data_IF_659170419326
#
_entry.id   IF_659170419326
#
_cell.length_a   1.000
_cell.length_b   1.000
_cell.length_c   1.000
_cell.angle_alpha   90.00
_cell.angle_beta   90.00
_cell.angle_gamma   90.00
#
_symmetry.space_group_name_H-M   'P 1'
#
loop_
_entity.id
_entity.type
_entity.pdbx_description
1 polymer ?
#
# COMPACT_ATOMS: atom_id res chain seq x y z
N UNK A 1 -17.71 10.53 36.93
CA UNK A 1 -17.75 10.97 38.45
C UNK A 1 -18.44 12.65 38.19
N UNK A 2 -19.59 13.23 38.92
CA UNK A 2 -19.81 14.48 38.48
C UNK A 2 -20.76 14.58 37.34
N UNK A 3 -22.82 15.41 37.66
CA UNK A 3 -23.34 16.55 37.96
C UNK A 3 -23.18 17.28 36.87
N UNK A 4 -24.03 17.08 35.72
CA UNK A 4 -24.72 18.57 35.50
C UNK A 4 -26.26 18.15 34.94
N UNK A 5 -27.15 17.89 35.41
CA UNK A 5 -28.55 18.80 35.15
C UNK A 5 -28.92 20.08 34.99
N UNK A 6 -28.20 20.80 33.98
CA UNK A 6 -28.94 22.29 34.09
C UNK A 6 -29.92 22.03 32.50
N UNK A 7 -31.24 22.33 33.02
CA UNK A 7 -32.17 22.96 32.23
C UNK A 7 -32.17 24.31 32.10
N UNK A 8 -31.37 24.38 30.57
CA UNK A 8 -31.55 25.64 30.40
C UNK A 8 -33.32 25.98 29.78
N UNK A 9 -33.49 27.01 30.68
CA UNK A 9 -34.51 28.06 30.76
C UNK A 9 -34.19 28.70 29.84
N UNK A 10 -34.66 28.62 28.21
CA UNK A 10 -34.75 29.49 27.38
C UNK A 10 -35.77 30.80 27.29
N UNK A 11 -34.91 31.83 27.92
CA UNK A 11 -36.09 32.92 28.31
C UNK A 11 -35.88 33.69 26.71
N UNK A 12 -37.48 34.03 26.64
CA UNK A 12 -38.10 34.45 25.28
C UNK A 12 -37.25 36.18 25.12
N UNK A 13 -36.57 36.30 23.98
CA UNK A 13 -35.73 37.49 23.82
C UNK A 13 -36.54 38.16 22.10
N UNK A 14 -37.82 38.75 21.98
CA UNK A 14 -38.14 38.93 21.01
C UNK A 14 -37.42 40.72 20.93
N UNK A 15 -36.55 40.72 19.54
CA UNK A 15 -35.98 41.91 19.23
C UNK A 15 -35.58 41.71 18.01
N UNK A 16 -36.40 41.99 17.08
CA UNK A 16 -36.66 43.00 15.49
C UNK A 16 -35.89 43.43 14.88
N UNK A 17 -35.43 43.71 13.97
CA UNK A 17 -35.41 44.71 12.62
C UNK A 17 -33.84 44.74 12.41
N UNK A 18 -33.27 44.33 11.52
CA UNK A 18 -32.82 45.32 10.51
C UNK A 18 -32.49 44.25 8.90
N UNK A 19 -32.93 44.62 8.13
CA UNK A 19 -33.19 45.25 6.62
C UNK A 19 -31.86 44.32 6.02
N UNK A 20 -32.33 43.81 4.64
CA UNK A 20 -31.51 43.61 3.39
C UNK A 20 -31.54 44.96 2.97
N UNK A 21 -30.50 45.46 1.67
CA UNK A 21 -31.05 45.12 0.18
C UNK A 21 -29.75 44.71 -0.10
N UNK A 22 -30.50 44.60 -1.93
CA UNK A 22 -29.49 43.72 -2.55
C UNK A 22 -28.11 44.41 -3.38
N UNK A 23 -27.39 43.70 -4.21
CA UNK A 23 -27.37 43.97 -5.41
C UNK A 23 -26.14 42.71 -6.16
N UNK A 24 -26.67 42.75 -7.27
CA UNK A 24 -26.52 42.33 -8.87
C UNK A 24 -25.34 42.69 -9.24
N UNK A 25 -24.12 41.98 -9.77
CA UNK A 25 -23.67 42.05 -11.04
C UNK A 25 -23.73 40.89 -11.89
N UNK A 26 -24.09 40.28 -12.97
CA UNK A 26 -23.34 39.88 -13.41
C UNK A 26 -21.75 39.94 -14.14
N UNK A 27 -20.75 38.90 -14.75
CA UNK A 27 -19.88 39.16 -14.97
C UNK A 27 -18.89 37.95 -15.90
N UNK A 28 -19.57 38.01 -17.16
CA UNK A 28 -18.80 37.29 -18.50
C UNK A 28 -17.45 37.41 -18.05
N UNK A 29 -16.45 36.41 -19.21
CA UNK A 29 -15.12 36.36 -19.44
C UNK A 29 -13.87 35.81 -18.94
N UNK A 30 -13.40 34.70 -19.24
CA UNK A 30 -12.59 34.64 -20.89
C UNK A 30 -12.23 32.82 -20.56
N UNK A 31 -12.69 32.55 -22.13
CA UNK A 31 -12.12 31.48 -22.54
C UNK A 31 -10.30 31.50 -22.33
N UNK A 32 -9.61 30.18 -22.08
CA UNK A 32 -8.45 30.20 -22.59
C UNK A 32 -7.64 29.06 -21.66
N UNK A 33 -7.96 28.07 -21.98
CA UNK A 33 -7.41 26.45 -21.58
C UNK A 33 -6.78 25.94 -22.74
N UNK A 34 -5.57 26.31 -23.47
CA UNK A 34 -4.81 25.86 -23.99
C UNK A 34 -4.41 24.53 -23.63
N UNK A 35 -4.90 23.49 -24.39
CA UNK A 35 -4.99 22.09 -24.25
C UNK A 35 -3.08 22.02 -24.38
N UNK A 36 -2.29 21.90 -23.95
CA UNK A 36 -0.56 21.25 -24.08
C UNK A 36 -1.18 19.86 -24.09
N UNK A 37 -0.63 19.16 -25.82
CA UNK A 37 -0.19 18.07 -26.06
C UNK A 37 0.80 17.15 -25.09
N UNK A 38 0.70 16.33 -24.47
CA UNK A 38 2.04 15.24 -24.17
C UNK A 38 3.16 15.14 -25.15
N UNK A 39 4.54 15.22 -24.49
CA UNK A 39 5.34 15.38 -26.19
C UNK A 39 5.16 13.39 -26.21
N UNK A 40 5.06 13.80 -27.64
CA UNK A 40 5.09 12.25 -28.32
C UNK A 40 6.41 11.64 -28.06
N UNK A 41 7.14 10.41 -27.45
CA UNK A 41 7.97 10.24 -27.64
C UNK A 41 8.28 9.41 -29.37
N UNK A 42 8.90 9.80 -29.54
CA UNK A 42 9.78 9.51 -30.85
C UNK A 42 10.30 7.78 -30.55
N UNK A 43 10.05 6.97 -31.60
CA UNK A 43 11.16 5.60 -31.67
C UNK A 43 12.41 6.17 -31.95
N UNK A 44 13.35 5.83 -31.39
CA UNK A 44 14.47 5.66 -32.01
C UNK A 44 15.18 4.68 -32.92
N UNK A 45 15.59 5.41 -33.96
CA UNK A 45 16.05 5.19 -35.09
C UNK A 45 17.22 4.82 -34.39
N UNK A 46 17.69 2.94 -34.89
CA UNK A 46 18.95 2.63 -34.56
C UNK A 46 20.30 3.38 -35.30
N UNK A 47 21.43 3.75 -35.20
CA UNK A 47 22.05 4.77 -35.59
C UNK A 47 23.46 3.43 -36.39
N UNK A 48 23.23 2.62 -37.01
CA UNK A 48 24.88 2.06 -37.47
C UNK A 48 25.89 2.86 -37.38
N UNK A 49 26.83 2.46 -37.00
CA UNK A 49 28.15 3.76 -37.16
C UNK A 49 29.29 2.06 -37.00
N UNK A 50 29.21 1.95 -38.20
CA UNK A 50 30.91 1.15 -38.93
C UNK A 50 31.91 1.91 -39.28
N UNK A 51 32.84 2.42 -38.49
CA UNK A 51 34.18 2.91 -38.58
C UNK A 51 35.24 2.08 -37.72
N UNK A 52 36.59 1.51 -38.09
CA UNK A 52 37.15 1.61 -39.67
C UNK A 52 38.55 2.23 -39.33
N UNK A 53 39.26 1.71 -38.34
CA UNK A 53 40.58 2.49 -38.59
C UNK A 53 41.82 1.50 -38.08
N UNK A 54 42.77 0.81 -38.72
CA UNK A 54 44.11 -0.02 -38.81
C UNK A 54 44.67 0.99 -38.32
N UNK A 55 45.84 0.31 -37.46
CA UNK A 55 47.10 0.33 -37.20
C UNK A 55 48.11 -0.96 -36.69
N UNK A 56 48.38 -1.36 -37.49
CA UNK A 56 49.64 -2.14 -37.49
C UNK A 56 50.87 -1.27 -36.63
N UNK A 57 51.80 -1.82 -35.75
CA UNK A 57 52.83 -3.00 -36.00
C UNK A 57 53.62 -2.72 -34.06
N UNK A 58 54.02 -4.02 -33.60
CA UNK A 58 55.24 -3.99 -32.99
C UNK A 58 55.48 -5.55 -32.53
N UNK A 59 56.06 -6.47 -32.79
CA UNK A 59 56.32 -7.60 -32.42
C UNK A 59 57.06 -8.17 -31.29
N UNK A 60 56.79 -9.08 -31.06
CA UNK A 60 57.83 -9.85 -29.73
C UNK A 60 56.71 -11.39 -29.88
N UNK A 61 57.82 -12.51 -30.52
CA UNK A 61 57.34 -13.78 -31.36
C UNK A 61 57.71 -14.79 -29.57
N UNK A 62 56.79 -15.69 -29.39
CA UNK A 62 57.54 -16.91 -28.87
C UNK A 62 56.10 -18.12 -28.88
N UNK A 63 56.50 -19.03 -29.92
CA UNK A 63 56.34 -20.52 -29.51
C UNK A 63 54.65 -20.63 -29.88
N UNK A 64 54.46 -21.33 -30.59
CA UNK A 64 53.15 -22.58 -30.73
C UNK A 64 53.05 -23.49 -29.97
N UNK A 65 51.83 -23.99 -29.71
CA UNK A 65 51.55 -25.23 -29.44
C UNK A 65 49.75 -25.48 -30.14
N UNK A 66 48.94 -26.00 -30.72
CA UNK A 66 47.82 -26.19 -31.62
C UNK A 66 47.19 -26.87 -30.27
N UNK A 67 45.81 -26.53 -30.05
CA UNK A 67 44.61 -27.38 -29.73
C UNK A 67 43.33 -26.61 -30.16
N UNK A 68 42.61 -26.91 -31.16
CA UNK A 68 41.07 -26.86 -31.74
C UNK A 68 40.17 -27.05 -30.85
N UNK A 69 39.11 -25.79 -31.03
CA UNK A 69 37.46 -26.33 -30.62
C UNK A 69 37.63 -25.70 -29.15
N UNK A 70 36.25 -24.94 -29.01
CA UNK A 70 35.30 -25.12 -27.75
C UNK A 70 33.95 -23.91 -28.25
N UNK A 71 32.99 -24.39 -28.61
CA UNK A 71 31.84 -23.54 -28.43
C UNK A 71 31.86 -22.75 -27.44
N UNK A 72 30.84 -21.32 -27.55
CA UNK A 72 29.67 -20.70 -27.32
C UNK A 72 29.46 -21.03 -25.50
N UNK A 73 30.08 -19.98 -24.78
CA UNK A 73 29.47 -20.31 -23.25
C UNK A 73 29.26 -18.57 -22.26
N UNK A 74 28.93 -17.85 -23.06
CA UNK A 74 28.38 -16.15 -22.92
C UNK A 74 26.97 -16.73 -22.06
N UNK A 75 26.92 -17.74 -21.77
CA UNK A 75 25.56 -17.77 -21.25
C UNK A 75 25.04 -18.22 -19.68
N UNK A 76 26.47 -18.30 -18.86
CA UNK A 76 26.32 -18.40 -17.70
C UNK A 76 26.01 -17.29 -16.41
N UNK A 77 26.08 -16.54 -16.72
CA UNK A 77 26.09 -15.13 -16.16
C UNK A 77 24.81 -14.90 -15.88
N UNK A 78 23.39 -14.89 -16.30
CA UNK A 78 22.18 -14.53 -15.77
C UNK A 78 21.10 -15.67 -15.27
N UNK A 79 21.92 -17.26 -14.91
CA UNK A 79 21.09 -18.39 -13.67
C UNK A 79 21.42 -17.22 -12.17
N UNK A 80 22.52 -16.63 -12.27
CA UNK A 80 23.00 -16.36 -10.50
C UNK A 80 22.72 -15.26 -10.12
N UNK A 81 22.46 -14.20 -10.88
CA UNK A 81 22.01 -12.64 -10.46
C UNK A 81 20.57 -12.94 -10.05
N UNK A 82 19.83 -13.81 -11.26
CA UNK A 82 17.99 -13.65 -10.64
C UNK A 82 17.35 -14.51 -9.35
N UNK A 83 18.24 -15.28 -8.60
CA UNK A 83 18.04 -16.07 -7.01
C UNK A 83 17.55 -15.27 -5.83
N UNK A 84 18.58 -14.20 -5.48
CA UNK A 84 18.75 -13.16 -4.39
C UNK A 84 17.22 -12.31 -4.38
N UNK A 85 16.43 -11.36 -5.48
CA UNK A 85 15.73 -10.63 -5.49
C UNK A 85 14.88 -10.95 -4.83
N UNK A 86 14.36 -12.03 -5.45
CA UNK A 86 12.57 -12.52 -5.42
C UNK A 86 12.67 -12.87 -3.91
N UNK A 87 13.32 -13.40 -3.05
CA UNK A 87 13.67 -14.19 -1.83
C UNK A 87 13.68 -13.08 -0.64
N UNK A 88 14.43 -11.66 -1.39
CA UNK A 88 14.35 -10.05 -0.18
C UNK A 88 12.60 -9.66 -0.42
N UNK A 89 12.51 -9.69 -1.95
CA UNK A 89 11.04 -8.98 -1.60
C UNK A 89 10.18 -9.23 -1.23
N UNK A 90 9.87 -10.68 -0.91
CA UNK A 90 8.56 -11.52 -0.23
C UNK A 90 9.03 -11.38 1.15
N UNK A 91 10.24 -11.15 1.97
CA UNK A 91 10.05 -10.95 3.21
C UNK A 91 9.58 -9.82 3.82
N UNK A 92 10.08 -8.05 2.83
CA UNK A 92 9.86 -6.68 3.28
C UNK A 92 8.19 -6.96 3.04
N UNK A 93 7.40 -7.21 1.98
CA UNK A 93 6.41 -7.53 1.67
C UNK A 93 5.62 -8.43 2.76
N UNK A 94 6.05 -9.46 3.34
CA UNK A 94 5.13 -10.08 4.50
C UNK A 94 5.57 -9.38 5.66
N UNK A 95 6.85 -8.97 5.78
CA UNK A 95 7.00 -7.92 7.17
C UNK A 95 6.00 -6.78 7.26
N UNK A 96 5.95 -6.28 6.28
CA UNK A 96 4.79 -5.13 6.32
C UNK A 96 3.47 -5.48 6.44
N UNK A 97 2.65 -6.28 6.04
CA UNK A 97 1.71 -6.60 5.74
C UNK A 97 1.39 -7.59 7.19
N UNK A 98 2.22 -8.07 7.91
CA UNK A 98 2.23 -8.71 9.23
C UNK A 98 2.11 -7.44 10.41
N UNK A 99 2.89 -6.24 10.37
CA UNK A 99 2.81 -5.03 10.58
C UNK A 99 1.51 -4.07 10.48
N UNK A 100 1.04 -4.34 9.85
CA UNK A 100 -0.19 -3.46 9.33
C UNK A 100 -1.54 -4.71 10.12
N UNK A 101 -1.31 -5.76 9.80
CA UNK A 101 -2.16 -6.72 10.35
C UNK A 101 -2.58 -6.59 11.69
N UNK A 102 -0.78 -6.54 12.51
CA UNK A 102 -1.07 -6.16 13.84
C UNK A 102 -1.71 -4.91 14.64
N UNK A 103 -1.35 -3.97 13.84
CA UNK A 103 -2.25 -2.28 13.75
C UNK A 103 -3.49 -2.30 14.20
N UNK A 104 -3.81 -3.02 13.28
CA UNK A 104 -5.43 -3.21 12.78
C UNK A 104 -5.93 -4.18 13.82
N UNK A 105 -5.48 -5.58 14.41
CA UNK A 105 -6.16 -6.10 15.36
C UNK A 105 -6.08 -4.82 16.62
N UNK A 106 -4.84 -4.38 16.63
CA UNK A 106 -5.06 -3.65 18.02
C UNK A 106 -5.93 -2.32 17.97
N UNK A 107 -5.90 -1.39 16.93
CA UNK A 107 -7.30 -1.09 17.13
C UNK A 107 -8.88 -1.15 17.15
N UNK A 108 -8.95 -2.55 16.09
CA UNK A 108 -10.19 -2.90 16.70
C UNK A 108 -10.29 -3.36 18.02
N UNK A 109 -9.49 -3.95 18.98
CA UNK A 109 -9.54 -4.09 20.01
C UNK A 109 -10.49 -2.85 20.85
N UNK A 110 -10.36 -1.79 20.76
CA UNK A 110 -10.94 -0.53 21.33
C UNK A 110 -12.22 -0.19 20.98
N UNK A 111 -12.08 -0.63 19.34
CA UNK A 111 -13.33 -0.22 19.48
C UNK A 111 -14.80 -1.29 19.42
N UNK A 112 -14.26 -2.78 19.81
CA UNK A 112 -15.21 -3.69 20.00
C UNK A 112 -15.62 -3.42 21.64
N UNK A 113 -14.48 -3.30 22.43
CA UNK A 113 -14.65 -2.64 23.83
C UNK A 113 -15.97 -1.39 23.68
N UNK A 114 -15.65 -0.18 22.93
CA UNK A 114 -16.58 0.40 23.16
C UNK A 114 -18.12 0.15 22.84
N UNK A 115 -18.08 -0.35 21.73
CA UNK A 115 -19.73 -1.12 21.33
C UNK A 115 -19.65 -1.97 22.32
N UNK A 116 -19.15 -2.98 22.85
CA UNK A 116 -19.88 -3.67 24.19
C UNK A 116 -20.20 -3.14 24.98
N UNK A 117 -19.38 -1.67 25.94
CA UNK A 117 -20.00 -1.12 26.54
C UNK A 117 -21.22 -0.67 26.75
N UNK A 118 -21.52 0.04 25.73
CA UNK A 118 -22.71 0.73 25.49
C UNK A 118 -23.87 0.24 24.61
N UNK A 119 -23.68 -1.22 24.91
CA UNK A 119 -24.33 -2.03 24.62
C UNK A 119 -25.02 -2.97 25.75
N UNK A 120 -24.05 -2.86 26.91
CA UNK A 120 -24.11 -3.20 28.33
C UNK A 120 -25.08 -2.39 28.87
N UNK A 121 -24.25 -0.71 28.82
CA UNK A 121 -25.75 0.15 29.36
C UNK A 121 -26.14 0.47 29.22
N UNK A 122 -27.30 0.15 27.81
CA UNK A 122 -29.03 0.36 27.87
C UNK A 122 -29.62 -0.67 28.41
N UNK A 123 -28.92 -1.53 29.57
CA UNK A 123 -30.02 -2.44 30.20
C UNK A 123 -29.43 -2.62 31.32
N UNK A 124 -29.18 -2.04 31.91
CA UNK A 124 -29.12 -1.60 33.74
C UNK A 124 -28.45 -0.31 34.06
N UNK A 125 -29.88 0.53 35.04
CA UNK A 125 -29.58 1.94 35.42
C UNK A 125 -28.82 2.02 36.31
N UNK A 126 -28.39 0.89 36.94
CA UNK A 126 -28.46 0.05 38.80
C UNK A 126 -27.01 -0.23 39.16
N UNK A 127 -25.39 -0.05 38.16
CA UNK A 127 -24.45 -0.32 38.38
C UNK A 127 -23.47 0.52 38.64
N UNK A 128 -24.06 1.17 40.23
CA UNK A 128 -23.53 1.84 40.79
C UNK A 128 -22.18 1.11 41.64
N UNK A 129 -20.44 1.91 41.65
CA UNK A 129 -19.60 1.52 42.45
C UNK A 129 -18.93 0.61 41.76
N UNK A 130 -18.23 0.94 40.71
CA UNK A 130 -16.97 -0.24 40.07
C UNK A 130 -15.75 0.89 40.80
N UNK A 131 -14.98 -0.24 40.80
CA UNK A 131 -13.69 0.81 41.94
C UNK A 131 -13.03 1.47 40.68
N UNK A 132 -12.26 2.97 41.03
CA UNK A 132 -11.51 3.73 40.48
C UNK A 132 -10.46 2.99 39.93
N UNK A 133 -9.76 2.00 40.50
CA UNK A 133 -8.58 1.59 40.48
C UNK A 133 -8.94 0.33 38.66
N UNK A 134 -9.91 0.43 38.48
CA UNK A 134 -10.52 -0.87 37.56
C UNK A 134 -10.06 0.25 36.52
N UNK A 135 -10.81 1.24 36.51
CA UNK A 135 -11.28 2.35 34.99
C UNK A 135 -9.33 2.59 34.53
N UNK A 136 -9.16 3.89 35.74
CA UNK A 136 -7.49 3.89 35.46
C UNK A 136 -6.69 2.57 34.69
N UNK A 137 -6.85 1.63 34.85
CA UNK A 137 -5.54 0.31 34.66
C UNK A 137 -6.70 0.07 32.79
N UNK A 138 -8.04 0.30 32.91
CA UNK A 138 -8.29 0.35 31.81
C UNK A 138 -8.15 1.60 30.88
N UNK A 139 -8.26 2.52 31.10
CA UNK A 139 -7.99 3.47 30.51
C UNK A 139 -6.53 3.58 30.16
N UNK A 140 -5.32 3.20 30.76
CA UNK A 140 -4.27 3.13 30.41
C UNK A 140 -4.29 1.94 29.51
N UNK A 141 -4.89 0.56 29.26
CA UNK A 141 -4.86 -0.10 28.45
C UNK A 141 -5.46 -0.06 26.93
N UNK A 142 -6.31 1.33 27.16
CA UNK A 142 -6.84 1.55 25.65
C UNK A 142 -6.21 2.47 25.02
N UNK A 143 -5.35 3.29 25.57
CA UNK A 143 -4.20 4.47 25.55
C UNK A 143 -3.49 3.41 24.73
N UNK A 144 -2.66 2.34 25.32
CA UNK A 144 -1.92 1.35 24.80
C UNK A 144 -1.92 0.72 23.28
N UNK A 145 -3.20 0.26 23.43
CA UNK A 145 -3.86 -0.19 22.30
C UNK A 145 -4.04 0.28 20.92
N UNK A 146 -4.43 1.93 21.38
CA UNK A 146 -4.65 2.54 20.23
C UNK A 146 -3.26 3.24 19.86
N UNK A 147 -2.59 3.68 20.74
CA UNK A 147 -1.02 4.13 20.57
C UNK A 147 -0.22 3.17 19.93
N UNK A 148 -0.22 1.64 20.39
CA UNK A 148 0.86 0.92 19.64
C UNK A 148 0.07 0.47 18.30
N UNK A 149 -1.38 0.63 17.82
CA UNK A 149 -1.79 0.28 16.54
C UNK A 149 -1.17 0.99 15.82
N UNK A 150 -1.65 2.83 15.74
CA UNK A 150 -1.07 3.43 15.16
C UNK A 150 0.45 4.06 14.74
N UNK A 151 1.71 2.83 15.69
CA UNK A 151 3.15 3.03 15.81
C UNK A 151 3.09 1.67 14.76
N UNK A 152 2.88 0.83 14.71
CA UNK A 152 2.75 -0.30 14.25
C UNK A 152 2.81 0.21 12.36
N UNK A 153 1.18 0.65 11.88
CA UNK A 153 1.34 1.18 10.81
C UNK A 153 2.13 2.22 10.83
N UNK A 154 2.88 2.98 11.17
CA UNK A 154 3.74 3.73 11.14
C UNK A 154 5.28 3.02 10.68
N UNK A 155 5.19 2.04 11.53
CA UNK A 155 6.48 0.88 10.80
C UNK A 155 5.96 0.33 9.67
N UNK A 156 4.83 -0.62 9.45
CA UNK A 156 5.05 -0.83 8.26
C UNK A 156 4.92 0.41 7.05
N UNK A 157 4.57 1.98 6.95
CA UNK A 157 4.62 2.85 6.15
C UNK A 157 6.35 3.07 5.98
N UNK A 158 7.04 3.06 6.89
CA UNK A 158 8.43 2.75 7.14
C UNK A 158 9.14 2.10 6.21
N UNK A 159 8.55 0.38 6.41
CA UNK A 159 9.12 -0.72 5.60
C UNK A 159 8.62 -0.46 4.45
N UNK A 160 7.35 -0.22 3.69
CA UNK A 160 6.62 0.24 2.62
C UNK A 160 7.63 1.11 2.12
N UNK A 161 8.10 2.35 2.72
CA UNK A 161 8.76 3.38 2.12
C UNK A 161 10.40 2.95 1.65
N UNK A 162 10.87 2.24 2.46
CA UNK A 162 12.32 1.54 2.38
C UNK A 162 12.20 0.63 1.79
N UNK A 163 11.09 0.10 1.24
CA UNK A 163 11.61 -1.16 -0.10
C UNK A 163 11.17 0.12 -1.28
N UNK A 164 10.14 0.59 -1.57
CA UNK A 164 10.10 1.31 -2.48
C UNK A 164 11.21 2.04 -2.60
N UNK A 165 12.04 3.12 -2.22
CA UNK A 165 13.35 3.09 -2.76
C UNK A 165 14.37 2.62 -2.57
N UNK A 166 14.47 1.80 -1.71
CA UNK A 166 15.52 0.58 -2.13
C UNK A 166 15.50 -0.42 -3.46
N UNK A 167 14.26 -0.42 -4.28
CA UNK A 167 13.61 -0.96 -5.34
C UNK A 167 14.37 0.16 -6.75
N UNK A 168 14.87 1.20 -6.12
CA UNK A 168 14.90 2.59 -7.25
C UNK A 168 16.33 2.06 -7.64
N UNK A 169 17.34 1.44 -6.74
CA UNK A 169 18.94 1.48 -6.95
C UNK A 169 19.14 0.02 -7.80
N UNK A 170 18.08 -0.77 -7.83
CA UNK A 170 18.12 -2.51 -8.31
C UNK A 170 17.20 -2.05 -9.78
N UNK A 171 16.98 -0.89 -10.31
CA UNK A 171 15.97 -0.81 -11.45
C UNK A 171 16.68 -0.07 -12.34
N UNK A 172 18.02 0.58 -12.18
CA UNK A 172 18.73 1.85 -12.93
C UNK A 172 18.89 1.06 -13.91
N UNK A 173 18.52 0.27 -14.73
CA UNK A 173 19.06 -0.33 -16.06
C UNK A 173 17.70 -0.55 -17.09
N UNK A 174 16.64 -0.14 -16.75
CA UNK A 174 15.20 -0.34 -17.37
C UNK A 174 15.40 1.58 -17.77
N UNK A 175 14.69 1.86 -18.85
CA UNK A 175 14.43 3.08 -19.42
C UNK A 175 13.40 3.87 -18.76
N UNK A 176 14.02 5.12 -18.58
CA UNK A 176 13.37 6.09 -17.56
C UNK A 176 12.49 6.55 -17.76
N UNK A 177 11.63 6.48 -18.33
CA UNK A 177 10.47 6.84 -18.73
C UNK A 177 8.78 5.76 -18.22
N UNK A 178 9.48 5.02 -18.26
CA UNK A 178 8.07 3.85 -17.90
C UNK A 178 8.39 3.43 -16.32
N UNK A 179 9.73 3.67 -15.98
CA UNK A 179 9.78 3.24 -14.61
C UNK A 179 9.36 4.22 -13.48
N UNK A 180 9.65 6.00 -13.77
CA UNK A 180 9.39 6.97 -13.07
C UNK A 180 7.89 6.76 -12.22
N UNK A 181 7.16 6.39 -13.18
CA UNK A 181 5.55 6.80 -12.43
C UNK A 181 4.80 6.04 -11.94
N UNK A 182 5.62 4.95 -11.81
CA UNK A 182 5.34 3.59 -11.06
C UNK A 182 5.48 3.93 -9.29
N UNK A 183 6.87 3.44 -9.68
CA UNK A 183 7.67 4.04 -8.17
C UNK A 183 7.51 4.77 -7.52
N UNK A 184 6.54 6.20 -8.23
CA UNK A 184 6.42 7.68 -7.63
C UNK A 184 5.24 7.25 -6.97
N UNK A 185 4.05 6.56 -7.28
CA UNK A 185 2.97 6.16 -6.72
C UNK A 185 3.00 5.61 -5.17
N UNK A 186 4.22 4.17 -5.17
CA UNK A 186 4.12 3.48 -4.35
C UNK A 186 4.89 4.43 -3.07
N UNK A 187 5.96 5.04 -3.69
CA UNK A 187 6.88 6.16 -2.72
C UNK A 187 5.06 7.44 -1.77
N UNK A 188 4.42 7.68 -2.95
CA UNK A 188 3.83 8.75 -2.11
C UNK A 188 2.62 8.26 -1.89
N UNK A 189 2.15 7.08 -1.70
CA UNK A 189 1.27 6.28 -0.74
C UNK A 189 1.98 5.95 0.85
N UNK A 190 2.49 5.40 0.25
CA UNK A 190 3.54 5.33 1.72
C UNK A 190 4.26 6.31 2.43
N UNK A 191 4.67 7.52 2.35
CA UNK A 191 4.41 8.71 2.91
C UNK A 191 2.97 9.31 3.37
N UNK A 192 2.00 9.21 1.98
CA UNK A 192 0.91 9.42 2.74
C UNK A 192 0.45 8.84 4.14
N UNK A 193 0.58 6.88 4.30
CA UNK A 193 -0.18 6.55 4.88
C UNK A 193 0.86 6.63 6.31
N UNK A 194 2.25 7.10 6.03
CA UNK A 194 2.81 7.21 7.39
C UNK A 194 2.89 8.54 7.61
N UNK A 195 2.83 9.38 7.06
CA UNK A 195 2.30 10.94 7.68
C UNK A 195 0.20 10.86 8.78
N UNK A 196 -0.06 10.08 7.86
CA UNK A 196 -1.57 9.46 8.71
C UNK A 196 -1.43 8.69 10.19
N UNK A 197 -0.06 7.67 9.95
CA UNK A 197 -0.17 7.08 11.15
C UNK A 197 0.80 7.76 12.29
N UNK A 198 1.94 8.75 11.90
CA UNK A 198 2.32 9.87 12.59
C UNK A 198 1.87 10.31 13.23
N UNK A 199 0.57 10.99 12.68
CA UNK A 199 -0.06 12.37 13.43
C UNK A 199 -1.13 11.08 14.21
N UNK A 200 -1.88 10.26 13.82
CA UNK A 200 -2.77 9.35 15.07
C UNK A 200 -2.16 9.14 16.06
N UNK A 201 -0.89 8.22 15.79
CA UNK A 201 0.32 8.25 16.94
C UNK A 201 0.42 9.44 17.84
N UNK A 202 1.04 10.43 17.42
CA UNK A 202 1.23 11.58 18.34
C UNK A 202 0.00 12.37 18.87
N UNK A 203 -1.41 12.12 18.43
CA UNK A 203 -2.33 12.73 18.94
C UNK A 203 -2.98 11.76 20.06
N UNK A 204 -2.68 10.03 20.11
CA UNK A 204 -3.31 9.19 21.02
C UNK A 204 -2.15 9.77 22.25
N UNK A 205 -0.65 9.87 22.24
CA UNK A 205 0.11 10.22 22.92
C UNK A 205 -0.09 11.36 23.78
N UNK A 206 -0.09 12.81 23.11
CA UNK A 206 -0.21 13.94 23.19
C UNK A 206 -1.56 14.33 24.00
N UNK A 207 -2.91 14.21 22.98
CA UNK A 207 -3.99 13.77 23.84
C UNK A 207 -4.71 13.29 24.53
N UNK A 208 -4.03 11.92 25.04
CA UNK A 208 -4.48 11.08 26.06
C UNK A 208 -3.75 11.44 27.47
N UNK A 209 -2.98 12.61 27.21
CA UNK A 209 -2.51 12.96 28.93
C UNK A 209 -3.13 14.32 28.90
N UNK A 210 -4.39 14.96 28.69
CA UNK A 210 -5.06 16.44 28.86
C UNK A 210 -6.22 15.72 29.88
N UNK A 211 -6.69 14.45 29.86
CA UNK A 211 -7.69 14.07 30.75
C UNK A 211 -7.86 14.15 31.73
N UNK A 212 -6.96 13.81 32.58
CA UNK A 212 -6.81 13.70 34.67
C UNK A 212 -6.82 14.93 35.07
N UNK A 213 -6.54 16.68 34.68
CA UNK A 213 -6.89 17.33 35.58
C UNK A 213 -8.33 17.95 35.93
N UNK A 214 -8.91 17.54 36.39
CA UNK A 214 -10.36 18.02 36.52
C UNK A 214 -10.91 19.49 37.11
N UNK A 215 -9.76 20.45 36.94
CA UNK A 215 -9.98 21.76 37.60
C UNK A 215 -9.98 23.11 36.82
N UNK A 216 -9.61 22.90 35.82
CA UNK A 216 -9.57 24.00 34.76
C UNK A 216 -10.68 23.81 33.23
N UNK A 217 -11.91 24.11 33.53
CA UNK A 217 -12.74 23.92 32.68
C UNK A 217 -12.91 25.41 31.32
N UNK A 218 -11.34 25.92 31.42
CA UNK A 218 -11.84 26.81 30.56
C UNK A 218 -10.67 27.14 29.19
N UNK A 219 -10.03 25.57 29.80
CA UNK A 219 -9.09 25.29 28.43
C UNK A 219 -9.42 24.09 27.81
N UNK A 220 -10.41 23.65 27.91
CA UNK A 220 -10.57 22.04 27.33
C UNK A 220 -11.20 22.45 26.05
N UNK A 221 -11.70 23.65 25.46
CA UNK A 221 -12.68 23.52 24.14
C UNK A 221 -11.49 23.85 22.75
N UNK A 222 -10.25 24.57 22.93
CA UNK A 222 -9.32 24.42 21.94
C UNK A 222 -8.38 23.15 22.32
N UNK A 223 -8.65 22.47 23.11
CA UNK A 223 -7.59 21.31 23.18
C UNK A 223 -8.41 19.82 22.47
N UNK A 224 -9.81 19.85 22.62
CA UNK A 224 -10.66 19.03 21.79
C UNK A 224 -10.68 19.37 20.29
N UNK A 225 -10.91 20.95 19.76
CA UNK A 225 -10.71 21.25 18.53
C UNK A 225 -9.79 20.81 17.82
N UNK A 226 -8.34 20.69 18.71
CA UNK A 226 -6.97 20.39 17.87
C UNK A 226 -6.93 18.66 17.79
N UNK A 227 -7.52 17.92 19.06
CA UNK A 227 -7.69 16.59 18.71
C UNK A 227 -8.56 15.95 17.66
N UNK A 228 -9.23 16.77 17.44
CA UNK A 228 -10.66 16.48 16.47
C UNK A 228 -10.58 16.75 15.00
N UNK A 229 -9.21 17.90 14.88
CA UNK A 229 -9.11 18.59 13.98
C UNK A 229 -7.97 17.39 13.73
N UNK A 230 -7.13 16.59 14.62
CA UNK A 230 -5.59 15.94 13.81
C UNK A 230 -6.28 14.66 13.45
N UNK A 231 -7.07 14.12 14.47
CA UNK A 231 -8.12 13.00 13.90
C UNK A 231 -8.77 13.35 12.14
N UNK A 232 -9.05 14.04 11.95
CA UNK A 232 -9.83 14.42 10.30
C UNK A 232 -8.76 14.45 9.35
N UNK A 233 -7.27 15.18 9.85
CA UNK A 233 -6.37 15.17 8.87
C UNK A 233 -5.75 13.70 8.94
N UNK A 234 -5.67 13.38 9.97
CA UNK A 234 -4.93 11.60 9.95
C UNK A 234 -5.87 10.45 9.06
N UNK A 235 -7.16 10.78 9.26
CA UNK A 235 -7.87 9.88 8.43
C UNK A 235 -8.38 10.10 6.82
N UNK A 236 -7.95 11.86 6.62
CA UNK A 236 -7.46 12.26 5.29
C UNK A 236 -6.39 12.06 4.32
N UNK A 237 -5.25 11.70 5.21
CA UNK A 237 -4.16 11.06 4.87
C UNK A 237 -4.13 9.73 4.69
N UNK A 238 -5.13 9.11 5.20
CA UNK A 238 -4.96 7.73 4.89
C UNK A 238 -5.96 7.46 4.26
N UNK A 239 -7.19 7.97 3.08
CA UNK A 239 -7.63 8.39 2.01
C UNK A 239 -7.17 8.32 1.00
N UNK A 240 -6.40 9.32 1.20
CA UNK A 240 -5.36 9.83 -0.02
C UNK A 240 -4.44 8.67 -0.42
N UNK A 241 -4.07 8.12 0.95
CA UNK A 241 -2.97 7.13 0.72
C UNK A 241 -3.72 6.10 -0.43
N UNK A 242 -4.79 5.69 0.11
CA UNK A 242 -5.65 4.38 -0.95
C UNK A 242 -5.63 5.04 -2.12
N UNK A 243 -6.11 6.02 -2.03
CA UNK A 243 -6.17 6.66 -3.68
C UNK A 243 -5.05 6.40 -4.52
N UNK A 244 -4.05 6.71 -3.93
CA UNK A 244 -2.82 7.09 -4.26
C UNK A 244 -2.45 5.37 -4.94
N UNK A 245 -2.43 4.20 -3.85
CA UNK A 245 -2.41 3.32 -4.08
C UNK A 245 -3.01 2.60 -5.10
N UNK A 246 -4.02 2.81 -5.45
CA UNK A 246 -5.13 2.79 -6.31
C UNK A 246 -4.59 3.10 -8.09
N UNK A 247 -4.12 3.93 -7.80
CA UNK A 247 -3.90 4.96 -8.88
C UNK A 247 -2.45 4.54 -9.67
N UNK A 248 -1.78 4.10 -8.93
CA UNK A 248 -0.32 3.52 -8.68
C UNK A 248 -0.47 2.23 -10.01
N UNK A 249 -1.64 1.62 -9.29
CA UNK A 249 -2.07 0.38 -10.14
C UNK A 249 -3.16 0.37 -11.41
N UNK A 250 -4.09 1.31 -11.44
CA UNK A 250 -4.13 1.91 -12.35
C UNK A 250 -3.78 1.64 -14.09
N UNK A 251 -2.33 1.90 -14.19
CA UNK A 251 -0.96 1.56 -15.50
C UNK A 251 -1.31 0.37 -15.37
N UNK A 252 -1.10 -0.96 -14.55
CA UNK A 252 -1.31 -2.40 -14.70
C UNK A 252 -2.21 -3.48 -15.29
N UNK A 253 -3.37 -2.74 -15.02
CA UNK A 253 -4.65 -2.67 -15.48
C UNK A 253 -4.65 -3.03 -17.35
N UNK A 254 -3.67 -3.95 -17.96
CA UNK A 254 -4.25 -4.26 -19.13
C UNK A 254 -5.16 -5.29 -18.84
N UNK A 255 -6.74 -4.73 -18.53
CA UNK A 255 -7.32 -5.47 -18.56
C UNK A 255 -8.34 -5.68 -20.45
N UNK A 256 -7.85 -5.22 -21.29
CA UNK A 256 -8.24 -5.52 -22.22
C UNK A 256 -7.56 -6.78 -23.10
N UNK A 257 -6.00 -7.23 -22.07
CA UNK A 257 -5.30 -8.24 -22.70
C UNK A 257 -6.00 -9.35 -22.24
N UNK A 258 -7.18 -10.19 -22.47
CA UNK A 258 -7.46 -11.74 -22.10
C UNK A 258 -6.08 -12.66 -22.40
N UNK A 259 -5.60 -12.38 -23.38
CA UNK A 259 -4.34 -13.15 -23.05
C UNK A 259 -3.57 -13.58 -22.36
N UNK A 260 -3.59 -12.36 -21.48
CA UNK A 260 -2.60 -12.32 -19.98
C UNK A 260 -3.42 -13.10 -18.77
N UNK A 261 -4.80 -12.87 -18.89
CA UNK A 261 -5.33 -14.00 -18.16
C UNK A 261 -5.92 -15.32 -17.93
N UNK A 262 -5.15 -15.79 -18.73
CA UNK A 262 -5.01 -17.54 -18.90
C UNK A 262 -4.43 -18.63 -17.23
N UNK A 263 -3.81 -17.70 -16.79
CA UNK A 263 -3.82 -18.33 -15.45
C UNK A 263 -4.35 -17.77 -14.29
N UNK A 264 -5.03 -18.85 -14.25
CA UNK A 264 -6.03 -18.44 -12.70
C UNK A 264 -5.69 -18.28 -11.57
N UNK A 265 -4.79 -19.02 -11.32
CA UNK A 265 -4.12 -18.65 -10.06
C UNK A 265 -3.39 -17.46 -10.01
N UNK A 266 -3.18 -16.43 -10.82
CA UNK A 266 -2.41 -14.76 -10.82
C UNK A 266 -3.54 -14.38 -10.64
N UNK A 267 -5.35 -14.62 -11.45
CA UNK A 267 -6.51 -14.02 -10.71
C UNK A 267 -6.54 -14.06 -9.34
N UNK A 268 -6.12 -15.00 -8.39
CA UNK A 268 -7.06 -14.86 -7.09
C UNK A 268 -5.86 -13.89 -6.47
N UNK A 269 -4.61 -13.81 -6.75
CA UNK A 269 -3.85 -12.96 -5.99
C UNK A 269 -4.15 -11.65 -6.18
N UNK A 270 -4.18 -11.43 -7.31
CA UNK A 270 -4.52 -10.10 -7.85
C UNK A 270 -5.78 -9.53 -7.54
N UNK A 271 -7.16 -10.30 -7.21
CA UNK A 271 -8.05 -10.26 -6.78
C UNK A 271 -8.54 -9.86 -5.23
N UNK A 272 -7.78 -10.39 -4.57
CA UNK A 272 -7.40 -10.44 -3.10
C UNK A 272 -6.73 -9.45 -2.73
N UNK A 273 -6.11 -8.73 -3.86
CA UNK A 273 -5.50 -7.41 -3.42
C UNK A 273 -6.19 -6.16 -3.86
N UNK A 274 -6.87 -6.06 -4.64
CA UNK A 274 -7.85 -5.33 -5.43
C UNK A 274 -9.25 -5.29 -4.31
N UNK A 275 -9.94 -6.56 -3.54
CA UNK A 275 -10.59 -6.37 -2.96
C UNK A 275 -10.20 -5.66 -1.41
N UNK A 276 -8.77 -6.22 -1.16
CA UNK A 276 -8.35 -5.01 0.13
C UNK A 276 -8.11 -3.39 0.09
N UNK A 277 -7.68 -3.52 -1.20
CA UNK A 277 -7.56 -1.93 -1.61
C UNK A 277 -9.20 -1.16 -1.45
N UNK A 278 -9.68 -1.68 -2.19
CA UNK A 278 -11.25 -1.39 -1.92
C UNK A 278 -11.78 -0.89 -0.32
N UNK A 279 -11.48 -2.28 0.14
CA UNK A 279 -11.83 -2.25 2.19
C UNK A 279 -10.96 -1.14 2.17
N UNK A 280 -10.00 -0.95 1.96
CA UNK A 280 -8.99 0.26 2.63
C UNK A 280 -9.66 1.41 2.68
N UNK A 281 -10.38 1.91 1.22
CA UNK A 281 -10.62 3.33 1.09
C UNK A 281 -12.24 3.41 1.81
N UNK A 282 -12.93 2.24 1.34
CA UNK A 282 -14.23 2.27 2.29
C UNK A 282 -13.84 2.32 3.96
N UNK A 283 -13.09 1.58 4.56
CA UNK A 283 -12.87 2.58 5.68
C UNK A 283 -12.29 3.39 6.10
N UNK A 284 -11.37 4.33 5.25
CA UNK A 284 -11.03 5.02 5.62
C UNK A 284 -11.63 6.35 5.26
N UNK A 285 -12.69 6.30 4.06
CA UNK A 285 -13.88 6.98 4.11
C UNK A 285 -14.70 6.75 5.26
N UNK A 286 -14.82 5.75 6.35
CA UNK A 286 -15.66 5.84 7.06
C UNK A 286 -15.41 6.04 8.31
N UNK A 287 -14.17 6.50 8.35
CA UNK A 287 -13.10 6.83 9.67
C UNK A 287 -13.24 8.48 9.54
N UNK A 288 -13.39 8.81 8.06
CA UNK A 288 -13.17 10.22 8.16
C UNK A 288 -14.76 11.02 8.03
N UNK A 289 -15.56 10.07 8.24
CA UNK A 289 -17.18 10.51 8.36
C UNK A 289 -17.09 10.59 9.59
N UNK A 290 -16.72 9.24 10.03
CA UNK A 290 -17.02 9.67 12.10
C UNK A 290 -16.10 9.85 12.85
N UNK A 291 -14.93 10.88 12.47
CA UNK A 291 -14.36 12.00 12.46
C UNK A 291 -15.06 13.28 12.07
N UNK A 292 -15.54 13.72 11.57
CA UNK A 292 -16.73 14.43 11.13
C UNK A 292 -17.81 14.75 12.20
N UNK A 293 -18.69 13.73 11.99
CA UNK A 293 -19.52 13.02 13.31
C UNK A 293 -19.21 13.76 14.41
N UNK A 294 -17.97 13.52 14.67
CA UNK A 294 -18.03 13.01 16.14
C UNK A 294 -17.45 14.49 16.69
N UNK A 295 -17.41 15.64 15.62
CA UNK A 295 -17.69 16.90 15.81
C UNK A 295 -18.69 17.69 16.34
N UNK A 296 -19.50 17.29 17.61
CA UNK A 296 -20.60 17.03 18.16
C UNK A 296 -21.52 19.01 17.86
N UNK A 297 -20.80 19.15 17.63
CA UNK A 297 -20.81 21.24 16.96
C UNK A 297 -21.91 20.83 15.60
N UNK A 298 -21.56 20.05 14.81
CA UNK A 298 -22.35 20.36 13.50
C UNK A 298 -23.79 19.31 13.53
N UNK A 299 -23.63 17.69 14.00
CA UNK A 299 -25.01 16.60 14.38
C UNK A 299 -24.70 16.18 15.65
N UNK A 300 -25.83 16.38 16.67
CA UNK A 300 -26.04 15.01 17.35
C UNK A 300 -26.19 13.77 16.90
N UNK A 301 -25.21 12.73 17.10
CA UNK A 301 -25.42 11.44 16.38
C UNK A 301 -25.42 10.63 18.21
N UNK A 302 -26.30 9.69 18.02
CA UNK A 302 -26.33 9.24 18.92
C UNK A 302 -24.67 7.91 19.46
N UNK A 303 -24.26 7.96 20.40
CA UNK A 303 -23.19 7.35 20.74
C UNK A 303 -22.88 5.88 20.07
N UNK A 304 -23.70 5.31 20.48
CA UNK A 304 -24.21 3.87 19.88
C UNK A 304 -23.80 3.94 18.54
N UNK A 305 -24.55 4.96 17.55
CA UNK A 305 -24.26 4.62 16.07
C UNK A 305 -22.71 5.14 16.04
N UNK A 306 -22.16 6.02 16.55
CA UNK A 306 -20.62 6.02 16.58
C UNK A 306 -19.61 5.11 16.68
N UNK A 307 -20.16 4.55 17.93
CA UNK A 307 -19.11 3.34 18.17
C UNK A 307 -20.10 1.98 17.23
N UNK A 308 -20.99 1.64 16.80
CA UNK A 308 -21.08 0.83 15.81
C UNK A 308 -19.93 1.32 14.38
N UNK A 309 -20.07 2.43 13.74
CA UNK A 309 -19.24 2.64 13.00
C UNK A 309 -17.77 2.75 12.90
N UNK A 310 -17.08 3.11 14.34
CA UNK A 310 -16.07 3.14 14.54
C UNK A 310 -15.53 1.25 14.46
N UNK A 311 -17.05 0.38 15.06
CA UNK A 311 -16.24 -1.41 15.11
C UNK A 311 -16.61 -1.45 13.73
N UNK A 312 -17.40 -1.41 12.60
CA UNK A 312 -17.36 -1.53 11.51
C UNK A 312 -16.16 -0.88 10.70
N UNK A 313 -15.78 -0.16 10.69
CA UNK A 313 -14.56 0.27 9.64
C UNK A 313 -13.39 -0.17 10.10
N UNK A 314 -13.01 -0.02 11.43
CA UNK A 314 -11.93 -1.31 12.11
C UNK A 314 -11.94 -2.55 11.25
N UNK A 315 -13.03 -3.08 11.27
CA UNK A 315 -13.27 -4.59 10.80
C UNK A 315 -12.97 -4.32 9.27
N UNK A 316 -12.97 -3.45 8.61
CA UNK A 316 -12.87 -3.29 7.41
C UNK A 316 -11.46 -3.38 7.00
N UNK A 317 -10.86 -2.61 7.81
CA UNK A 317 -9.26 -2.33 7.96
C UNK A 317 -8.61 -3.83 8.00
N UNK A 318 -8.92 -4.56 9.34
CA UNK A 318 -8.82 -5.60 9.94
C UNK A 318 -9.10 -6.67 8.64
N UNK A 319 -9.89 -7.16 7.65
CA UNK A 319 -10.04 -7.91 6.50
C UNK A 319 -9.45 -7.32 5.75
N UNK A 320 -9.01 -6.15 4.91
CA UNK A 320 -8.14 -5.80 4.28
C UNK A 320 -6.45 -6.06 4.54
N UNK A 321 -6.23 -6.08 5.87
CA UNK A 321 -4.47 -6.85 6.17
C UNK A 321 -4.82 -8.29 5.87
N UNK A 322 -5.77 -9.02 6.93
CA UNK A 322 -6.25 -10.48 6.30
C UNK A 322 -6.12 -11.04 4.68
N UNK A 323 -6.66 -9.55 3.89
CA UNK A 323 -6.53 -10.33 2.41
C UNK A 323 -5.42 -10.17 1.54
N UNK A 324 -4.28 -8.93 2.35
CA UNK A 324 -3.04 -8.86 1.08
C UNK A 324 -2.15 -9.75 2.46
N UNK A 325 -2.08 -10.19 3.23
CA UNK A 325 -1.07 -11.46 4.29
C UNK A 325 -1.68 -12.68 3.30
N UNK A 326 -2.73 -12.81 3.15
CA UNK A 326 -3.12 -14.28 2.24
C UNK A 326 -2.49 -13.88 0.96
N UNK A 327 -2.82 -13.46 0.48
CA UNK A 327 -2.16 -12.87 -1.46
C UNK A 327 -0.66 -13.25 -1.06
N UNK A 328 0.15 -12.65 -0.05
CA UNK A 328 1.52 -13.12 0.08
C UNK A 328 1.80 -14.43 0.56
N UNK A 329 0.85 -14.86 1.12
CA UNK A 329 1.12 -16.33 1.76
C UNK A 329 0.49 -17.04 0.34
N UNK A 330 -0.19 -16.86 -0.39
CA UNK A 330 -0.53 -17.55 -1.97
C UNK A 330 0.70 -17.38 -2.88
N UNK A 331 1.11 -16.01 -2.85
CA UNK A 331 2.35 -15.93 -3.93
C UNK A 331 3.76 -16.41 -3.68
N UNK A 332 3.91 -16.66 -2.37
CA UNK A 332 4.95 -17.15 -1.50
C UNK A 332 4.99 -18.72 -2.06
N UNK A 333 3.37 -19.43 -1.77
CA UNK A 333 3.91 -20.84 -2.00
C UNK A 333 3.70 -21.22 -3.21
N UNK A 334 2.85 -20.27 -4.36
CA UNK A 334 3.26 -20.35 -5.75
C UNK A 334 4.80 -20.78 -6.50
N UNK A 335 5.28 -19.46 -5.61
CA UNK A 335 6.92 -19.65 -5.71
C UNK A 335 7.88 -20.83 -5.63
N UNK A 336 7.24 -21.40 -4.65
CA UNK A 336 7.71 -22.46 -4.07
C UNK A 336 7.61 -23.83 -4.91
N UNK A 337 6.37 -23.97 -4.82
CA UNK A 337 5.70 -24.88 -6.00
C UNK A 337 6.04 -25.02 -7.10
N UNK A 338 6.57 -23.42 -7.63
CA UNK A 338 6.73 -23.83 -9.23
C UNK A 338 8.32 -24.07 -9.56
N UNK A 339 8.89 -23.80 -8.15
CA UNK A 339 10.45 -24.38 -8.07
C UNK A 339 10.55 -25.75 -8.15
N UNK A 340 9.91 -26.37 -7.20
CA UNK A 340 9.86 -27.54 -7.06
C UNK A 340 9.11 -28.59 -8.29
N UNK A 341 8.28 -28.08 -9.20
CA UNK A 341 7.89 -28.69 -10.43
C UNK A 341 8.75 -28.61 -10.98
N UNK A 342 9.35 -27.38 -11.38
CA UNK A 342 10.22 -26.76 -12.57
C UNK A 342 11.63 -27.64 -12.51
N UNK A 343 12.59 -28.22 -11.30
CA UNK A 343 13.62 -28.64 -11.12
C UNK A 343 13.08 -30.36 -11.22
N UNK A 344 11.88 -30.95 -10.93
CA UNK A 344 11.72 -31.95 -11.33
C UNK A 344 11.27 -32.06 -12.95
N UNK A 345 11.23 -31.07 -14.11
CA UNK A 345 10.88 -31.16 -15.52
C UNK A 345 12.24 -30.90 -15.94
N UNK A 346 13.61 -30.81 -15.26
CA UNK A 346 14.44 -30.88 -16.51
C UNK A 346 14.35 -31.47 -16.91
N UNK A 347 14.27 -31.44 -18.49
CA UNK A 347 14.42 -32.28 -19.65
C UNK A 347 15.41 -33.05 -19.58
N UNK A 348 14.87 -34.22 -19.29
CA UNK A 348 15.63 -35.65 -19.13
C UNK A 348 16.11 -35.48 -21.15
N UNK A 349 17.21 -34.90 -21.20
CA UNK A 349 17.84 -34.78 -22.52
C UNK A 349 18.32 -35.78 -23.01
N UNK A 350 17.01 -36.44 -23.80
CA UNK A 350 17.00 -37.53 -24.33
C UNK A 350 18.00 -37.22 -25.46
N UNK A 351 19.61 -37.81 -24.58
CA UNK A 351 20.53 -37.36 -25.81
C UNK A 351 19.57 -38.97 -26.48
N UNK A 352 19.45 -38.50 -27.65
CA UNK A 352 19.41 -39.01 -28.74
C UNK A 352 21.15 -39.37 -29.42
N UNK A 353 20.75 -40.57 -29.58
CA UNK A 353 22.56 -41.69 -29.61
C UNK A 353 22.42 -40.86 -31.43
N UNK A 354 23.30 -39.60 -31.17
CA UNK A 354 23.59 -39.38 -32.87
C UNK A 354 24.34 -40.95 -33.42
N UNK A 355 23.42 -41.63 -34.44
CA UNK A 355 23.61 -42.60 -35.31
C UNK A 355 24.75 -41.86 -36.36
N UNK A 356 26.21 -42.63 -35.93
CA UNK A 356 26.92 -42.27 -37.14
C UNK A 356 26.51 -42.32 -38.28
N UNK A 357 26.44 -40.83 -39.25
CA UNK A 357 26.51 -40.70 -40.87
C UNK A 357 26.82 -41.61 -41.37
N UNK A 358 26.30 -42.77 -42.16
CA UNK A 358 27.00 -43.58 -42.76
C UNK A 358 27.52 -42.54 -44.03
N UNK A 359 28.47 -43.32 -44.38
CA UNK A 359 29.55 -42.73 -45.23
C UNK A 359 28.95 -43.44 -46.62
N UNK A 360 28.10 -42.54 -47.67
CA UNK A 360 27.79 -43.03 -49.08
C UNK A 360 28.78 -42.77 -49.94
N UNK A 361 29.89 -44.12 -49.90
CA UNK A 361 30.54 -43.82 -50.83
C UNK A 361 29.96 -44.06 -52.30
N UNK A 362 29.86 -43.20 -53.16
CA UNK A 362 29.97 -43.60 -54.71
C UNK A 362 30.40 -44.50 -55.33
N UNK A 363 29.88 -45.80 -55.79
CA UNK A 363 30.20 -46.94 -56.67
C UNK A 363 30.26 -46.28 -58.05
N UNK A 364 31.39 -45.57 -58.97
CA UNK A 364 31.29 -45.43 -60.56
C UNK A 364 31.33 -46.95 -61.19
N UNK A 365 30.10 -47.65 -61.22
CA UNK A 365 30.13 -48.19 -62.23
C UNK A 365 30.53 -47.90 -63.81
N UNK A 366 31.68 -48.15 -64.49
CA UNK A 366 31.55 -47.77 -65.84
C UNK A 366 31.28 -49.27 -66.72
N UNK A 367 30.59 -48.90 -67.35
CA UNK A 367 30.13 -50.46 -68.59
C UNK A 367 31.46 -50.35 -69.39
N UNK A 368 31.91 -51.36 -69.88
CA UNK A 368 32.76 -51.92 -70.76
C UNK A 368 31.78 -52.39 -72.02
N UNK A 369 32.88 -51.88 -73.20
CA UNK A 369 32.44 -52.43 -74.27
C UNK A 369 33.78 -52.73 -74.68
#
# INVERSE_FOLDING_TARGET
MHQRKHRNQYDHDDGNDRKEPPHRMEGDLVDGLVREDPPYCAPDKALEHTVGADWEESSSSSSSLSSSSSFSSESVAWSTLRRKPLRQETKWSLASNTAFLLGSMLQTLPATWDLLELCAEGGDDDAENVDSDRDSAREHLYFFLTASGAFLYLVNALIDLAWATSGQERRAGRSWCQFDHDVRWEVWSAVAFGVGAAREFVGAVVFSRSGDDDDDDDLAPEESRAAARNNVLSMSTYLISGVLSLKGRGALTCTACWSCRRSLKRNIVAILVEVGEILFIFGSVADLALAFLDNRTVVDVPELTLAWGNFVSSLMWLVDAVLLLLSECIRHSLCIFRRRVGTNMLPVAMHVPLLPAGNNHNHHAKPHF
#
